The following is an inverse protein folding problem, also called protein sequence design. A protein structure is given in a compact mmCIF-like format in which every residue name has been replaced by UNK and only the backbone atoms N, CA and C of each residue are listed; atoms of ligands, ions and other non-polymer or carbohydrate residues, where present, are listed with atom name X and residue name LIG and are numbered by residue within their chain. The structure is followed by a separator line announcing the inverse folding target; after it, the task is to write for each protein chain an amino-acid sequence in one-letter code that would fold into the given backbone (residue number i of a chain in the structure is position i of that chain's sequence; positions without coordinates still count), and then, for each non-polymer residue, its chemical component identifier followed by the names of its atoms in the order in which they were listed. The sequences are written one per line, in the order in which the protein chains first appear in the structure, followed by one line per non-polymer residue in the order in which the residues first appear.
data_IF_649815148365
#
_entry.id   IF_649815148365
#
_cell.length_a   1.000
_cell.length_b   1.000
_cell.length_c   1.000
_cell.angle_alpha   90.00
_cell.angle_beta   90.00
_cell.angle_gamma   90.00
#
_symmetry.space_group_name_H-M   'P 1'
#
loop_
_entity.id
_entity.type
_entity.pdbx_description
1 polymer ?
#
# COMPACT_ATOMS: atom_id res chain seq x y z
N UNK A 1 18.30 -55.72 15.12
CA UNK A 1 19.42 -55.18 13.91
C UNK A 1 18.27 -55.35 12.84
N UNK A 2 17.99 -54.33 12.10
CA UNK A 2 16.55 -53.80 11.39
C UNK A 2 16.96 -53.48 10.20
N UNK A 3 16.73 -54.29 9.16
CA UNK A 3 17.18 -53.25 7.34
C UNK A 3 15.65 -52.91 6.82
N UNK A 4 16.22 -51.86 5.50
CA UNK A 4 15.73 -52.18 4.37
C UNK A 4 15.38 -50.83 4.01
N UNK A 5 16.31 -50.37 3.06
CA UNK A 5 15.88 -49.81 1.50
C UNK A 5 15.48 -48.59 1.25
N UNK A 6 16.32 -47.55 0.99
CA UNK A 6 16.33 -46.57 -0.63
C UNK A 6 15.13 -46.35 -1.16
N UNK A 7 15.06 -44.79 -1.62
CA UNK A 7 15.26 -44.19 -3.11
C UNK A 7 14.90 -43.25 -2.76
N UNK A 8 15.56 -42.55 -3.94
CA UNK A 8 16.39 -41.11 -4.08
C UNK A 8 15.08 -40.46 -4.96
N UNK A 9 14.91 -38.91 -4.81
CA UNK A 9 14.73 -38.13 -6.28
C UNK A 9 14.67 -36.81 -5.97
N UNK A 10 15.69 -36.56 -5.32
CA UNK A 10 16.33 -34.95 -5.38
C UNK A 10 16.04 -33.96 -7.12
N UNK A 11 14.93 -33.37 -6.98
CA UNK A 11 15.05 -32.39 -8.24
C UNK A 11 14.03 -31.24 -7.55
N UNK A 12 14.63 -29.83 -7.43
CA UNK A 12 13.68 -28.84 -8.00
C UNK A 12 14.42 -27.46 -6.87
N UNK A 13 14.35 -26.64 -6.88
CA UNK A 13 15.18 -25.71 -8.13
C UNK A 13 15.55 -24.51 -7.77
N UNK A 14 16.30 -24.17 -8.99
CA UNK A 14 17.15 -22.65 -8.77
C UNK A 14 16.18 -21.49 -8.57
N UNK A 15 15.77 -20.69 -7.64
CA UNK A 15 15.63 -19.63 -7.58
C UNK A 15 16.75 -18.58 -6.54
N UNK A 16 17.29 -17.87 -7.34
CA UNK A 16 18.28 -17.14 -6.78
C UNK A 16 17.18 -16.02 -7.18
N UNK A 17 16.79 -15.32 -5.85
CA UNK A 17 15.67 -13.77 -5.87
C UNK A 17 16.60 -12.97 -4.97
N UNK A 18 17.62 -11.90 -5.41
CA UNK A 18 17.75 -11.65 -5.01
C UNK A 18 16.78 -10.10 -4.59
N UNK A 19 15.85 -10.36 -3.95
CA UNK A 19 14.77 -9.15 -3.50
C UNK A 19 15.53 -8.66 -2.00
N UNK A 20 16.30 -7.66 -2.43
CA UNK A 20 17.03 -7.07 -0.91
C UNK A 20 15.53 -7.08 -0.27
N UNK A 21 15.45 -7.22 0.97
CA UNK A 21 14.72 -6.80 1.91
C UNK A 21 15.06 -5.60 2.38
N UNK A 22 14.27 -4.82 1.79
CA UNK A 22 14.62 -3.38 2.73
C UNK A 22 13.66 -3.52 3.63
N UNK A 23 14.32 -3.27 4.85
CA UNK A 23 13.57 -3.57 6.23
C UNK A 23 13.33 -1.57 6.64
N UNK A 24 12.21 -1.50 6.32
CA UNK A 24 11.55 -0.16 6.66
C UNK A 24 11.51 -0.07 8.52
N UNK A 25 12.36 0.06 9.02
CA UNK A 25 12.83 0.64 10.41
C UNK A 25 12.45 1.90 10.23
N UNK A 26 11.15 1.78 10.74
CA UNK A 26 10.39 3.58 11.23
C UNK A 26 10.85 3.37 12.45
N UNK A 27 12.06 3.98 13.15
CA UNK A 27 12.41 4.29 14.51
C UNK A 27 11.66 5.06 15.33
N UNK A 28 10.46 5.16 15.23
CA UNK A 28 9.60 5.98 15.92
C UNK A 28 8.47 4.88 17.05
N UNK A 29 9.46 4.59 18.16
CA UNK A 29 8.64 4.90 19.35
C UNK A 29 7.34 3.95 19.36
N UNK A 30 7.08 3.02 19.59
CA UNK A 30 6.24 1.68 20.12
C UNK A 30 5.04 2.31 20.81
N UNK A 31 4.59 3.63 20.60
CA UNK A 31 3.95 3.84 21.17
C UNK A 31 2.35 2.53 20.94
N UNK A 32 1.86 1.83 21.50
CA UNK A 32 0.65 1.02 21.68
C UNK A 32 -0.61 2.47 21.87
N UNK A 33 -0.54 2.67 20.93
CA UNK A 33 -1.69 3.68 20.75
C UNK A 33 -2.62 2.40 20.45
N UNK A 34 -3.71 2.81 21.18
CA UNK A 34 -5.06 2.24 21.24
C UNK A 34 -5.85 2.25 19.89
N UNK A 35 -5.87 0.93 19.85
CA UNK A 35 -6.32 0.49 18.16
C UNK A 35 -7.39 1.25 18.31
N UNK A 36 -8.05 1.86 18.21
CA UNK A 36 -9.72 2.69 17.47
C UNK A 36 -9.32 2.12 16.24
N UNK A 37 -10.50 1.85 16.04
CA UNK A 37 -11.21 1.49 14.02
C UNK A 37 -11.04 2.57 13.43
N UNK A 38 -9.91 2.93 13.08
CA UNK A 38 -10.13 3.92 12.19
C UNK A 38 -10.50 3.89 10.93
N UNK A 39 -11.29 4.82 10.73
CA UNK A 39 -11.99 4.39 8.52
C UNK A 39 -11.00 5.00 8.09
N UNK A 40 -9.86 4.39 7.14
CA UNK A 40 -8.57 5.30 6.43
C UNK A 40 -9.31 5.72 5.11
N UNK A 41 -10.38 5.23 4.83
CA UNK A 41 -11.67 5.89 3.05
C UNK A 41 -11.70 7.08 3.31
N UNK A 42 -11.07 7.72 1.94
CA UNK A 42 -11.13 9.39 2.16
C UNK A 42 -9.51 9.57 2.88
N UNK A 43 -9.33 9.02 2.95
CA UNK A 43 -7.40 9.64 3.70
C UNK A 43 -6.68 9.67 3.04
N UNK A 44 -5.58 10.44 2.65
CA UNK A 44 -4.20 10.28 1.99
C UNK A 44 -3.17 9.73 2.65
N UNK A 45 -2.37 8.85 1.92
CA UNK A 45 -1.33 8.19 1.85
C UNK A 45 -0.16 9.09 0.93
N UNK A 46 1.56 9.09 1.77
CA UNK A 46 2.73 8.99 1.27
C UNK A 46 3.31 8.08 0.96
N UNK A 47 3.83 7.13 -0.03
CA UNK A 47 4.56 5.93 -0.27
C UNK A 47 5.73 6.53 -0.97
N UNK A 48 6.68 6.27 -0.96
CA UNK A 48 8.12 6.21 -0.69
C UNK A 48 8.76 4.70 -1.99
N UNK A 49 9.07 5.11 -3.07
CA UNK A 49 8.91 4.35 -3.72
C UNK A 49 10.52 4.59 -4.16
N UNK A 50 11.75 3.29 -4.15
CA UNK A 50 12.97 3.70 -4.06
C UNK A 50 13.39 4.15 -5.78
N UNK A 51 12.34 3.81 -6.95
CA UNK A 51 13.03 4.10 -8.40
C UNK A 51 12.50 5.55 -8.46
N UNK A 52 11.21 5.48 -8.05
CA UNK A 52 10.00 7.12 -8.39
C UNK A 52 9.75 8.22 -7.98
N UNK A 53 10.33 7.87 -6.70
CA UNK A 53 10.04 9.09 -5.24
C UNK A 53 9.28 8.93 -4.54
N UNK A 54 8.66 9.79 -4.16
CA UNK A 54 7.05 9.99 -3.28
C UNK A 54 6.16 10.42 -3.84
N UNK A 55 5.38 9.48 -3.46
CA UNK A 55 3.58 9.30 -4.50
C UNK A 55 2.06 10.04 -3.18
N UNK A 56 2.00 10.10 -3.79
CA UNK A 56 0.69 10.88 -3.16
C UNK A 56 -0.70 9.71 -3.45
N UNK A 57 -1.05 9.26 -2.26
CA UNK A 57 -2.64 8.13 -3.09
C UNK A 57 -3.94 8.39 -2.02
N UNK A 58 -4.64 8.14 -2.36
CA UNK A 58 -5.93 8.77 -1.68
C UNK A 58 -6.96 6.84 -1.92
N UNK A 59 -7.18 6.80 -0.15
CA UNK A 59 -8.19 5.66 0.15
C UNK A 59 -9.19 5.91 -0.63
N UNK A 60 -9.76 4.86 -1.38
CA UNK A 60 -11.08 5.10 -2.02
C UNK A 60 -11.79 3.98 -1.76
N UNK A 61 -11.56 2.73 -1.33
CA UNK A 61 -12.27 1.64 -1.07
C UNK A 61 -11.55 0.55 0.06
N UNK A 62 -12.19 -0.27 0.62
CA UNK A 62 -12.11 -1.24 1.39
C UNK A 62 -13.08 -2.50 1.58
N UNK A 63 -12.26 -3.58 1.16
CA UNK A 63 -12.59 -5.25 1.59
C UNK A 63 -12.03 -5.92 1.43
N UNK A 64 -12.53 -7.13 2.67
CA UNK A 64 -11.67 -8.03 2.94
C UNK A 64 -10.40 -7.55 3.87
N UNK A 65 -10.05 -6.66 4.34
CA UNK A 65 -8.80 -6.71 4.81
C UNK A 65 -7.58 -5.90 4.29
N UNK A 66 -8.35 -4.97 3.10
CA UNK A 66 -7.41 -4.59 2.08
C UNK A 66 -7.87 -3.36 1.77
N UNK A 67 -7.40 -2.36 2.06
CA UNK A 67 -7.53 -0.91 1.21
C UNK A 67 -7.05 -0.34 -0.30
N UNK A 68 -8.54 -0.22 -1.44
CA UNK A 68 -7.78 0.19 -2.06
C UNK A 68 -7.33 1.86 -2.52
N UNK A 69 -6.28 1.83 -2.56
CA UNK A 69 -5.18 2.91 -3.01
C UNK A 69 -5.08 3.39 -4.26
N UNK A 70 -6.13 4.74 -4.39
CA UNK A 70 -5.59 5.40 -6.03
C UNK A 70 -4.11 6.21 -5.77
N UNK A 71 -3.28 6.21 -6.73
CA UNK A 71 -2.23 7.37 -6.44
C UNK A 71 -2.31 8.42 -7.90
N UNK A 72 -1.53 9.02 -7.68
CA UNK A 72 -1.65 10.74 -8.65
C UNK A 72 -1.06 10.20 -9.73
N UNK A 73 -0.16 9.19 -10.09
CA UNK A 73 -0.35 8.63 -11.59
C UNK A 73 -1.34 7.81 -11.85
N UNK A 74 -2.19 7.41 -11.96
CA UNK A 74 -3.92 7.09 -11.81
C UNK A 74 -3.75 5.64 -11.44
N UNK A 75 -2.69 4.74 -11.10
CA UNK A 75 -2.66 3.33 -11.03
C UNK A 75 -3.10 3.01 -9.35
N UNK A 76 -3.77 2.27 -9.50
CA UNK A 76 -4.13 1.62 -7.65
C UNK A 76 -3.54 0.59 -7.19
N UNK A 77 -3.51 0.49 -6.04
CA UNK A 77 -2.94 -0.54 -5.33
C UNK A 77 -3.42 -1.16 -4.32
N UNK A 78 -3.88 -2.46 -3.62
CA UNK A 78 -4.19 -2.64 -2.57
C UNK A 78 -3.38 -2.73 -1.30
N UNK A 79 -3.56 -2.26 -0.52
CA UNK A 79 -2.58 -2.10 0.55
C UNK A 79 -3.33 -2.90 2.05
N UNK A 80 -2.52 -3.69 2.69
CA UNK A 80 -3.08 -3.93 4.09
C UNK A 80 -3.11 -2.98 5.02
N UNK A 81 -4.33 -3.26 5.95
CA UNK A 81 -4.79 -2.41 6.61
C UNK A 81 -3.04 -1.91 8.04
N UNK A 82 -2.25 -2.87 8.16
CA UNK A 82 -1.00 -2.23 8.90
C UNK A 82 -0.09 -1.64 8.15
N UNK A 83 0.39 -1.38 6.75
CA UNK A 83 0.85 -1.03 5.82
C UNK A 83 0.25 0.26 5.47
N UNK A 84 -0.69 0.50 5.51
CA UNK A 84 -1.52 1.33 5.40
C UNK A 84 -1.78 2.67 6.22
N UNK A 85 -1.45 2.25 7.32
CA UNK A 85 -1.77 2.87 9.00
C UNK A 85 0.01 3.65 8.78
N UNK A 86 0.70 2.95 8.49
CA UNK A 86 2.54 3.45 8.49
C UNK A 86 2.61 4.72 7.54
N UNK A 87 1.73 4.90 6.55
CA UNK A 87 1.76 5.76 5.33
C UNK A 87 0.55 6.78 5.34
N UNK A 88 0.16 6.54 6.54
CA UNK A 88 -1.09 7.39 6.33
C UNK A 88 -0.58 8.88 6.80
N UNK A 89 -0.88 9.89 5.95
CA UNK A 89 -0.73 11.09 6.74
C UNK A 89 -1.65 11.71 7.68
N UNK A 90 -1.04 11.75 8.55
CA UNK A 90 -1.52 11.76 9.99
C UNK A 90 -2.03 13.15 10.41
N UNK A 91 -1.15 14.30 9.84
CA UNK A 91 -1.16 16.11 10.32
C UNK A 91 -0.96 16.59 9.54
N UNK A 92 -1.60 18.07 9.30
CA UNK A 92 -1.90 19.33 8.94
C UNK A 92 -0.74 20.07 8.49
N UNK A 93 0.72 19.58 9.73
CA UNK A 93 1.88 20.05 9.50
C UNK A 93 2.50 19.37 8.38
N UNK A 94 2.26 18.50 7.09
CA UNK A 94 2.81 17.83 6.48
C UNK A 94 2.47 18.12 4.99
N UNK A 95 1.44 19.19 5.77
CA UNK A 95 1.20 20.12 3.99
C UNK A 95 1.83 20.92 3.61
N UNK A 96 2.85 20.95 2.37
CA UNK A 96 3.12 21.61 1.97
C UNK A 96 2.26 22.54 0.82
N UNK A 97 2.69 23.63 0.12
CA UNK A 97 1.76 24.01 -1.08
C UNK A 97 2.17 22.90 -1.64
N UNK A 98 3.18 22.52 -2.43
CA UNK A 98 3.38 21.28 -3.48
C UNK A 98 2.09 20.21 -3.51
N UNK A 99 2.34 19.39 -2.37
CA UNK A 99 1.06 18.56 -1.63
C UNK A 99 -0.03 18.88 -1.97
N UNK A 100 -0.49 19.82 -1.71
CA UNK A 100 -1.85 20.87 -1.53
C UNK A 100 -2.15 20.75 -3.26
N UNK A 101 -1.36 21.10 -3.99
CA UNK A 101 -1.39 20.99 -5.54
C UNK A 101 -1.67 19.53 -5.99
N UNK A 102 -0.69 18.70 -5.13
CA UNK A 102 -0.74 17.37 -5.60
C UNK A 102 -2.59 16.79 -5.51
N UNK A 103 -2.70 16.83 -4.12
CA UNK A 103 -3.96 16.68 -3.28
C UNK A 103 -5.08 17.16 -4.38
N UNK A 104 -5.38 17.90 -4.78
CA UNK A 104 -6.09 18.84 -5.33
C UNK A 104 -6.36 18.06 -6.58
N UNK A 105 -5.26 17.53 -7.40
CA UNK A 105 -4.84 17.09 -9.15
C UNK A 105 -5.72 15.35 -8.55
N UNK A 106 -5.12 14.91 -7.31
CA UNK A 106 -5.34 13.63 -7.31
C UNK A 106 -6.98 13.46 -6.89
N UNK A 107 -7.45 14.39 -6.38
CA UNK A 107 -9.06 14.51 -5.86
C UNK A 107 -9.54 14.66 -7.32
N UNK A 108 -9.46 15.74 -8.63
CA UNK A 108 -10.26 15.50 -9.52
C UNK A 108 -9.68 13.87 -10.69
N UNK A 109 -8.70 13.21 -10.23
CA UNK A 109 -8.61 11.94 -10.98
C UNK A 109 -9.72 11.24 -10.02
N UNK A 110 -9.82 10.86 -9.14
CA UNK A 110 -10.97 10.05 -8.04
C UNK A 110 -12.06 9.84 -8.69
N UNK A 111 -12.36 11.71 -8.63
CA UNK A 111 -13.64 12.00 -9.38
C UNK A 111 -13.92 11.63 -10.63
N UNK A 112 -13.11 11.66 -11.45
CA UNK A 112 -12.60 10.81 -12.70
C UNK A 112 -13.35 9.67 -13.30
N UNK A 113 -12.80 8.91 -12.43
CA UNK A 113 -12.65 7.45 -12.57
C UNK A 113 -14.09 6.61 -11.69
N UNK A 114 -14.74 8.01 -10.96
CA UNK A 114 -16.06 7.32 -10.45
C UNK A 114 -17.06 7.46 -11.43
N UNK A 115 -16.61 8.88 -12.28
CA UNK A 115 -17.74 8.50 -13.20
C UNK A 115 -17.91 7.68 -14.07
N UNK A 116 -17.03 7.43 -14.74
CA UNK A 116 -16.05 5.89 -16.08
C UNK A 116 -16.45 5.01 -15.28
N UNK A 117 -17.07 4.77 -13.85
CA UNK A 117 -17.32 3.57 -13.21
C UNK A 117 -18.52 2.93 -13.23
N UNK A 118 -20.03 4.59 -13.07
CA UNK A 118 -20.95 4.05 -13.39
C UNK A 118 -21.58 4.19 -14.90
N UNK A 119 -20.91 4.86 -15.60
CA UNK A 119 -21.28 5.07 -17.03
C UNK A 119 -21.40 3.57 -17.74
N UNK A 120 -20.78 2.23 -17.30
CA UNK A 120 -20.47 1.11 -17.72
C UNK A 120 -22.18 -0.27 -17.26
N UNK A 121 -22.71 -0.01 -16.49
CA UNK A 121 -23.98 -0.48 -16.31
C UNK A 121 -24.90 0.09 -16.90
N UNK A 122 -25.20 -0.90 -18.20
CA UNK A 122 -26.67 -0.80 -18.82
C UNK A 122 -26.78 -2.61 -19.53
#
# INVERSE_FOLDING_TARGET
MEQHVVRSRGHSRRQRNDEKEWKFVPEAKRQVVERKPIALVGRYVLKKFLRNGVFLGKVVYYECGLYKVIYEDGDYKDLESEESRLILINDVVDFDVDLVKRMTKLEKLVLHNRDKSELGRW
#
